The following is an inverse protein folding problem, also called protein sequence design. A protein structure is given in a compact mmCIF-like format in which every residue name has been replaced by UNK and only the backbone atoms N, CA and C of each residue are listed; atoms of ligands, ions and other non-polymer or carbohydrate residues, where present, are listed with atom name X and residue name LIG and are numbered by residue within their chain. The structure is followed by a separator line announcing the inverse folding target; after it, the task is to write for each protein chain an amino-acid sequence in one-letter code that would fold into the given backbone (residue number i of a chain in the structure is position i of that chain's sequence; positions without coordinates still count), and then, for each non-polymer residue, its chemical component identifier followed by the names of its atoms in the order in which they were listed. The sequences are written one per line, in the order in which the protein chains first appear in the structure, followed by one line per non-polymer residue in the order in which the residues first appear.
data_IF_601382027801
#
_entry.id   IF_601382027801
#
_cell.length_a   1.000
_cell.length_b   1.000
_cell.length_c   1.000
_cell.angle_alpha   90.00
_cell.angle_beta   90.00
_cell.angle_gamma   90.00
#
_symmetry.space_group_name_H-M   'P 1'
#
loop_
_entity.id
_entity.type
_entity.pdbx_description
1 polymer ?
#
# COMPACT_ATOMS: atom_id res chain seq x y z
N UNK A 1 8.28 -3.83 0.48
CA UNK A 1 7.37 -3.53 -0.38
C UNK A 1 7.54 -3.89 -1.57
N UNK A 2 6.73 -4.70 -2.11
CA UNK A 2 7.10 -5.23 -4.22
C UNK A 2 6.54 -4.38 -4.84
N UNK A 3 7.04 -3.38 -5.78
CA UNK A 3 6.33 -2.66 -6.16
C UNK A 3 6.66 -3.42 -8.03
N UNK A 4 6.01 -3.30 -9.17
CA UNK A 4 5.50 -4.01 -10.22
C UNK A 4 4.70 -2.77 -10.91
N UNK A 5 5.62 -2.49 -12.22
CA UNK A 5 4.59 -0.95 -12.96
C UNK A 5 3.84 -1.87 -14.43
N UNK A 6 2.76 -1.96 -14.52
CA UNK A 6 2.24 -2.96 -15.31
C UNK A 6 1.05 -2.10 -16.08
N UNK A 7 0.95 -1.92 -17.41
CA UNK A 7 -0.15 -0.71 -18.15
C UNK A 7 -0.65 0.76 -17.58
N UNK A 8 0.43 0.98 -17.02
CA UNK A 8 0.18 2.86 -16.52
C UNK A 8 -0.02 2.14 -15.01
N UNK A 9 -0.35 1.33 -14.50
CA UNK A 9 -0.95 0.95 -12.97
C UNK A 9 0.49 0.61 -12.56
N UNK A 10 0.35 0.94 -11.13
CA UNK A 10 1.54 0.70 -9.55
C UNK A 10 0.45 -0.90 -8.94
N UNK A 11 1.36 -1.50 -9.33
CA UNK A 11 1.18 -3.11 -8.23
C UNK A 11 1.53 -3.26 -7.07
N UNK A 12 1.45 -3.17 -6.09
CA UNK A 12 2.46 -3.01 -4.77
C UNK A 12 1.53 -4.18 -3.83
N UNK A 13 2.75 -5.30 -3.31
CA UNK A 13 2.19 -5.54 -2.26
C UNK A 13 2.98 -4.78 -0.90
N UNK A 14 2.19 -4.34 -0.01
CA UNK A 14 1.63 -3.48 1.57
C UNK A 14 1.75 -4.96 2.65
N UNK A 15 3.04 -5.22 3.05
CA UNK A 15 3.03 -5.10 4.64
C UNK A 15 2.62 -4.67 5.62
N UNK A 16 1.30 -4.64 6.52
CA UNK A 16 0.96 -4.15 7.56
C UNK A 16 1.16 -5.01 8.61
N UNK A 17 1.85 -4.24 9.46
CA UNK A 17 2.48 -4.78 11.16
C UNK A 17 1.71 -4.45 11.73
N UNK A 18 0.46 -4.70 12.43
CA UNK A 18 -0.50 -4.00 14.07
C UNK A 18 -0.08 -5.45 15.35
N UNK A 19 -0.15 -5.03 16.12
CA UNK A 19 0.14 -5.80 17.36
C UNK A 19 0.98 -6.58 16.95
N UNK A 20 2.00 -6.82 16.41
CA UNK A 20 2.42 -8.51 16.24
C UNK A 20 1.79 -9.12 15.45
N UNK A 21 0.37 -8.49 14.31
CA UNK A 21 0.04 -9.24 13.85
C UNK A 21 0.91 -8.83 12.18
N UNK A 22 1.35 -9.63 11.44
CA UNK A 22 1.59 -9.79 9.96
C UNK A 22 0.23 -9.49 9.14
N UNK A 23 -0.02 -8.69 8.13
CA UNK A 23 -1.21 -8.91 6.98
C UNK A 23 -0.41 -8.57 6.03
N UNK A 24 -0.20 -9.27 4.80
CA UNK A 24 0.01 -8.78 3.32
C UNK A 24 -0.83 -8.42 2.49
N UNK A 25 -1.18 -7.27 2.03
CA UNK A 25 -2.03 -7.09 1.25
C UNK A 25 -1.55 -7.23 -0.05
N UNK A 26 -1.49 -8.12 -1.05
CA UNK A 26 -1.18 -8.26 -2.75
C UNK A 26 -2.31 -8.20 -3.77
N UNK A 27 -1.74 -7.57 -4.82
CA UNK A 27 -2.42 -8.22 -5.99
C UNK A 27 -2.61 -9.19 -6.31
N UNK A 28 -3.48 -10.25 -5.79
CA UNK A 28 -3.63 -11.57 -5.95
C UNK A 28 -3.88 -11.93 -7.40
N UNK A 29 -4.31 -12.51 -8.61
CA UNK A 29 -5.09 -12.33 -9.56
C UNK A 29 -5.58 -11.05 -10.24
N UNK A 30 -5.20 -10.41 -9.76
CA UNK A 30 -5.68 -8.84 -10.31
C UNK A 30 -6.75 -8.46 -9.65
N UNK A 31 -6.79 -9.35 -8.45
CA UNK A 31 -7.96 -8.75 -7.53
C UNK A 31 -7.15 -7.97 -5.89
N UNK A 32 -7.68 -6.57 -5.62
CA UNK A 32 -7.08 -5.76 -4.89
C UNK A 32 -7.35 -6.24 -3.94
N UNK A 33 -6.50 -6.76 -2.75
CA UNK A 33 -6.97 -6.91 -1.71
C UNK A 33 -7.42 -6.65 -0.42
N UNK A 34 -6.84 -5.22 -0.75
CA UNK A 34 -7.28 -3.46 0.38
C UNK A 34 -7.06 -2.34 -0.56
N UNK A 35 -8.01 -1.75 -0.38
CA UNK A 35 -8.02 -0.42 -1.08
C UNK A 35 -7.67 0.67 0.56
N UNK A 36 -6.61 1.67 0.34
CA UNK A 36 -6.75 2.75 1.54
C UNK A 36 -7.68 3.85 0.91
N UNK A 37 -8.54 4.44 1.47
CA UNK A 37 -9.36 5.27 1.01
C UNK A 37 -8.75 7.26 1.33
N UNK A 38 -8.64 7.14 0.63
CA UNK A 38 -8.41 9.15 0.21
C UNK A 38 -8.24 9.92 1.36
N UNK A 39 -9.50 9.61 2.11
CA UNK A 39 -10.08 9.84 3.14
C UNK A 39 -9.41 9.79 4.56
N UNK A 40 -9.01 8.64 4.70
CA UNK A 40 -8.05 8.02 5.78
C UNK A 40 -6.64 8.70 5.58
N UNK A 41 -6.17 8.80 4.49
CA UNK A 41 -4.60 9.30 4.28
C UNK A 41 -4.64 10.59 4.13
N UNK A 42 -5.59 11.73 4.45
CA UNK A 42 -5.65 12.68 4.39
C UNK A 42 -5.69 13.02 6.21
N UNK A 43 -6.73 11.54 6.49
CA UNK A 43 -6.88 12.44 8.32
C UNK A 43 -5.78 12.11 9.07
N UNK A 44 -5.06 11.17 8.50
CA UNK A 44 -3.55 10.65 9.14
C UNK A 44 -2.43 11.67 8.71
N UNK A 45 -3.06 12.50 7.44
CA UNK A 45 -1.77 13.28 7.09
C UNK A 45 -0.68 12.51 6.60
N UNK A 46 -0.62 11.32 6.11
CA UNK A 46 0.28 10.39 5.91
C UNK A 46 0.94 11.18 4.24
N UNK A 47 2.34 10.77 4.32
CA UNK A 47 3.05 11.45 3.13
C UNK A 47 3.52 9.87 2.52
N UNK A 48 3.32 9.47 0.84
CA UNK A 48 3.55 8.89 0.90
C UNK A 48 4.64 8.72 -0.35
N UNK A 49 6.30 8.16 0.07
CA UNK A 49 7.25 8.91 -0.78
C UNK A 49 7.35 7.95 -1.59
N UNK A 50 7.53 8.75 -2.89
CA UNK A 50 7.76 7.75 -4.02
C UNK A 50 8.97 7.50 -4.36
N UNK A 51 9.63 7.92 -3.95
CA UNK A 51 11.64 7.79 -4.19
C UNK A 51 11.84 6.47 -3.03
N UNK A 52 11.30 6.33 -1.91
CA UNK A 52 11.72 4.99 -1.24
C UNK A 52 10.07 3.99 -0.96
N UNK A 53 9.17 4.27 -1.46
CA UNK A 53 7.93 3.78 -1.50
C UNK A 53 7.45 3.23 -0.55
N UNK A 54 7.46 4.29 0.88
CA UNK A 54 7.33 4.45 1.77
C UNK A 54 5.68 5.01 2.36
N UNK A 55 5.26 4.95 3.02
CA UNK A 55 4.29 5.58 3.99
C UNK A 55 4.57 5.99 5.40
N UNK A 56 4.46 7.33 5.25
CA UNK A 56 4.87 7.74 6.52
C UNK A 56 3.40 8.45 7.54
N UNK A 57 3.40 8.25 8.85
CA UNK A 57 1.97 8.92 8.98
C UNK A 57 2.21 10.17 10.57
#
# INVERSE_FOLDING_TARGET
MKIDFRDGLLFTSITLNFEGKEKVIDIENGSINGSIGLDLLMKSKAIIDLNTLEIHI
#
